data_IF_393546170450
#
_entry.id   IF_393546170450
#
_cell.length_a   1.000
_cell.length_b   1.000
_cell.length_c   1.000
_cell.angle_alpha   90.00
_cell.angle_beta   90.00
_cell.angle_gamma   90.00
#
_symmetry.space_group_name_H-M   'P 1'
#
loop_
_entity.id
_entity.type
_entity.pdbx_description
1 polymer ?
#
# COMPACT_ATOMS: atom_id res chain seq x y z
N UNK A 1 -25.64 14.27 -0.96
CA UNK A 1 -26.67 13.21 -1.32
C UNK A 1 -27.71 14.79 -2.53
N UNK A 2 -27.63 15.85 -1.74
CA UNK A 2 -27.99 17.36 -2.84
C UNK A 2 -27.02 17.31 -3.96
N UNK A 3 -26.15 17.40 -4.06
CA UNK A 3 -25.12 17.72 -5.21
C UNK A 3 -24.81 16.51 -6.36
N UNK A 4 -25.07 15.26 -5.40
CA UNK A 4 -24.88 13.92 -6.05
C UNK A 4 -26.28 13.22 -7.00
N UNK A 5 -27.50 14.09 -6.71
CA UNK A 5 -28.74 13.80 -6.89
C UNK A 5 -29.60 14.84 -7.75
N UNK A 6 -28.78 16.07 -8.03
CA UNK A 6 -29.06 17.51 -9.15
C UNK A 6 -29.27 16.93 -9.98
N UNK A 7 -30.61 17.59 -10.69
CA UNK A 7 -31.26 17.04 -11.61
C UNK A 7 -29.96 18.46 -13.01
N UNK A 8 -29.93 17.68 -14.25
CA UNK A 8 -29.35 18.34 -15.33
C UNK A 8 -30.08 19.28 -16.00
N UNK A 9 -29.91 20.52 -15.74
CA UNK A 9 -30.60 21.66 -16.32
C UNK A 9 -30.66 21.57 -18.03
N UNK A 10 -31.56 21.55 -18.51
CA UNK A 10 -31.32 21.85 -20.28
C UNK A 10 -30.35 21.39 -21.28
N UNK A 11 -30.02 19.81 -20.66
CA UNK A 11 -29.49 18.76 -21.04
C UNK A 11 -27.76 19.33 -20.75
N UNK A 12 -27.28 20.23 -20.23
CA UNK A 12 -26.09 21.00 -19.80
C UNK A 12 -25.69 20.17 -18.65
N UNK A 13 -24.93 19.03 -18.60
CA UNK A 13 -24.10 18.19 -17.28
C UNK A 13 -23.47 19.60 -16.27
N UNK A 14 -22.66 20.56 -16.59
CA UNK A 14 -22.18 21.29 -16.20
C UNK A 14 -23.07 22.20 -15.49
N UNK A 15 -24.45 22.35 -15.47
CA UNK A 15 -25.97 23.13 -14.84
C UNK A 15 -25.63 22.49 -13.51
N UNK A 16 -24.55 21.01 -13.31
CA UNK A 16 -24.98 20.59 -11.66
C UNK A 16 -23.43 20.97 -10.92
N UNK A 17 -23.45 21.20 -10.01
CA UNK A 17 -22.30 21.66 -8.79
C UNK A 17 -21.39 20.88 -8.92
N UNK A 18 -21.72 19.82 -8.84
CA UNK A 18 -20.38 18.74 -8.56
C UNK A 18 -19.70 18.61 -9.91
N UNK A 19 -20.35 18.85 -11.49
CA UNK A 19 -19.59 18.65 -12.57
C UNK A 19 -19.15 20.10 -12.34
N UNK A 20 -19.87 20.96 -12.12
CA UNK A 20 -18.92 22.25 -12.51
C UNK A 20 -17.64 22.18 -11.77
N UNK A 21 -17.71 21.82 -10.62
CA UNK A 21 -16.67 21.98 -9.37
C UNK A 21 -15.27 20.99 -10.33
N UNK A 22 -15.92 19.64 -10.44
CA UNK A 22 -15.12 19.03 -11.55
C UNK A 22 -14.41 20.05 -12.82
N UNK A 23 -14.81 20.74 -13.59
CA UNK A 23 -13.81 21.27 -14.22
C UNK A 23 -13.27 22.41 -13.83
N UNK A 24 -13.39 23.24 -12.53
CA UNK A 24 -12.59 24.02 -11.81
C UNK A 24 -11.31 23.21 -10.93
N UNK A 25 -11.41 21.74 -10.92
CA UNK A 25 -10.15 20.79 -10.53
C UNK A 25 -9.57 20.46 -11.73
N UNK A 26 -10.00 21.18 -12.89
CA UNK A 26 -9.46 20.78 -14.23
C UNK A 26 -7.86 21.95 -14.31
N UNK A 27 -7.81 23.03 -13.60
CA UNK A 27 -6.98 24.54 -13.61
C UNK A 27 -5.82 23.80 -13.12
N UNK A 28 -4.88 24.05 -13.32
CA UNK A 28 -3.21 24.23 -12.82
C UNK A 28 -3.33 24.62 -11.14
N UNK A 29 -2.84 24.52 -10.30
CA UNK A 29 -2.66 25.50 -9.31
C UNK A 29 -2.59 26.55 -9.12
N UNK A 30 -1.49 27.47 -9.85
CA UNK A 30 -1.17 28.59 -10.30
C UNK A 30 -2.34 29.29 -11.15
N UNK A 31 -3.20 28.73 -11.64
CA UNK A 31 -4.44 28.85 -12.48
C UNK A 31 -4.09 29.32 -13.55
N UNK A 32 -2.98 29.48 -14.19
CA UNK A 32 -2.66 29.98 -15.46
C UNK A 32 -2.80 29.04 -16.79
N UNK A 33 -3.15 27.79 -16.57
CA UNK A 33 -3.71 26.24 -17.61
C UNK A 33 -4.40 25.69 -17.28
N UNK A 34 -4.27 24.57 -17.85
CA UNK A 34 -5.20 23.06 -18.01
C UNK A 34 -4.28 21.74 -17.27
N UNK A 35 -4.90 21.13 -16.11
CA UNK A 35 -4.05 20.27 -16.20
C UNK A 35 -3.84 18.96 -17.32
N UNK A 36 -3.22 18.38 -17.26
CA UNK A 36 -2.99 17.04 -18.00
C UNK A 36 -4.42 16.14 -18.20
N UNK A 37 -4.54 15.12 -18.67
CA UNK A 37 -5.72 14.46 -18.88
C UNK A 37 -5.09 13.44 -17.95
N UNK A 38 -4.26 13.13 -18.05
CA UNK A 38 -3.76 11.83 -16.76
C UNK A 38 -3.94 12.48 -15.11
N UNK A 39 -3.78 14.13 -15.01
CA UNK A 39 -3.80 14.52 -13.83
C UNK A 39 -5.42 14.92 -13.36
N UNK A 40 -5.98 15.20 -14.57
CA UNK A 40 -7.18 15.60 -14.18
C UNK A 40 -7.97 14.38 -14.20
N UNK A 41 -8.14 13.19 -15.04
CA UNK A 41 -9.01 11.95 -14.48
C UNK A 41 -8.38 11.32 -13.16
N UNK A 42 -7.44 12.19 -12.00
CA UNK A 42 -7.11 11.56 -10.77
C UNK A 42 -7.87 12.17 -9.88
N UNK A 43 -8.40 13.59 -10.06
CA UNK A 43 -9.49 13.44 -9.68
C UNK A 43 -11.12 13.55 -9.87
N UNK A 44 -11.35 13.27 -11.12
CA UNK A 44 -12.30 12.63 -11.84
C UNK A 44 -12.94 11.46 -10.37
N UNK A 45 -11.89 10.33 -10.71
CA UNK A 45 -12.00 9.27 -10.32
C UNK A 45 -11.98 9.44 -8.53
N UNK A 46 -11.32 10.38 -7.73
CA UNK A 46 -11.81 10.91 -6.50
C UNK A 46 -13.31 10.75 -6.19
N UNK A 47 -13.71 11.86 -7.36
CA UNK A 47 -14.86 12.28 -6.78
C UNK A 47 -16.20 11.01 -6.89
N UNK A 48 -16.02 10.52 -7.80
CA UNK A 48 -16.97 8.84 -8.22
C UNK A 48 -16.57 8.28 -7.11
N UNK A 49 -15.45 7.89 -6.69
CA UNK A 49 -15.06 7.12 -5.31
C UNK A 49 -16.33 7.78 -4.34
N UNK A 50 -15.81 8.72 -3.77
CA UNK A 50 -16.81 9.53 -2.90
C UNK A 50 -18.38 9.00 -3.10
N UNK A 51 -18.57 9.54 -4.61
CA UNK A 51 -20.19 9.55 -5.03
C UNK A 51 -20.77 8.06 -4.54
N UNK A 52 -19.65 7.44 -5.14
CA UNK A 52 -19.68 5.46 -5.03
C UNK A 52 -20.51 5.29 -2.73
N UNK A 53 -19.64 5.64 -2.40
CA UNK A 53 -19.84 5.41 -1.19
C UNK A 53 -21.28 6.19 -0.26
N UNK A 54 -21.20 7.40 -1.01
CA UNK A 54 -22.52 8.20 -0.71
C UNK A 54 -23.49 7.58 -0.97
N UNK A 55 -23.62 7.30 -2.92
CA UNK A 55 -24.39 6.60 -3.02
C UNK A 55 -25.06 5.08 -2.63
N UNK A 56 -24.14 4.27 -1.69
CA UNK A 56 -23.95 3.09 -1.18
C UNK A 56 -24.61 3.46 0.50
N UNK A 57 -24.22 4.36 0.96
CA UNK A 57 -24.95 4.55 2.19
C UNK A 57 -26.64 5.46 2.17
N UNK A 58 -26.46 5.71 1.27
CA UNK A 58 -27.99 6.66 0.97
C UNK A 58 -28.94 5.23 0.20
N UNK A 59 -28.64 4.44 -0.22
CA UNK A 59 -29.05 3.33 -0.97
C UNK A 59 -29.38 2.05 0.14
N UNK A 60 -28.10 1.70 1.01
CA UNK A 60 -28.20 0.80 2.45
C UNK A 60 -27.65 1.49 3.40
N UNK A 61 -28.03 2.51 4.47
CA UNK A 61 -27.41 2.87 5.07
C UNK A 61 -27.49 1.92 6.48
N UNK A 62 -26.23 2.29 7.27
CA UNK A 62 -25.96 0.95 7.74
C UNK A 62 -26.99 1.45 9.43
N UNK A 63 -27.68 2.45 9.27
CA UNK A 63 -28.16 3.28 10.61
C UNK A 63 -29.06 4.11 9.63
N UNK A 64 -30.27 4.71 10.40
CA UNK A 64 -30.98 5.69 9.71
C UNK A 64 -30.75 7.06 10.44
N UNK A 65 -30.89 7.81 9.53
CA UNK A 65 -30.43 9.41 9.39
C UNK A 65 -31.46 10.17 9.55
N UNK A 66 -32.80 10.04 10.75
CA UNK A 66 -34.02 10.79 11.04
C UNK A 66 -33.76 11.94 10.41
N UNK A 67 -33.10 13.22 10.45
CA UNK A 67 -33.25 14.39 10.04
C UNK A 67 -32.72 14.70 8.78
N UNK A 68 -32.47 13.56 7.73
CA UNK A 68 -32.31 13.28 6.45
C UNK A 68 -34.02 12.62 5.86
N UNK A 69 -34.70 12.39 6.84
CA UNK A 69 -35.66 11.20 6.00
C UNK A 69 -35.55 10.00 5.88
N UNK A 70 -34.23 9.00 5.97
CA UNK A 70 -33.68 8.46 5.20
C UNK A 70 -33.95 6.87 6.67
N UNK A 71 -34.55 6.23 5.99
CA UNK A 71 -34.69 4.74 6.36
C UNK A 71 -33.20 4.21 6.47
N UNK A 72 -33.13 3.47 7.58
CA UNK A 72 -32.05 2.41 7.80
C UNK A 72 -32.48 1.31 6.65
N UNK A 73 -31.23 0.50 6.63
CA UNK A 73 -31.40 -0.98 5.37
C UNK A 73 -32.15 -1.39 5.85
N UNK A 74 -33.31 -2.33 5.21
CA UNK A 74 -34.15 -2.88 5.42
C UNK A 74 -33.12 -4.57 5.58
N UNK A 75 -34.49 -5.32 6.61
CA UNK A 75 -33.47 -6.59 6.62
C UNK A 75 -33.69 -7.63 5.40
N UNK A 76 -34.52 -7.35 4.26
CA UNK A 76 -34.60 -7.67 3.46
C UNK A 76 -34.96 -7.30 1.95
N UNK A 77 -34.49 -7.54 0.91
CA UNK A 77 -35.05 -6.49 -0.70
C UNK A 77 -33.74 -5.51 -0.67
N UNK A 78 -32.74 -5.05 -0.30
CA UNK A 78 -31.58 -4.70 -0.29
C UNK A 78 -31.13 -4.76 -1.35
N UNK A 79 -31.07 -5.74 -2.06
CA UNK A 79 -30.62 -5.70 -3.98
C UNK A 79 -31.47 -4.69 -4.72
N UNK A 80 -32.69 -4.57 -4.36
CA UNK A 80 -33.57 -4.26 -5.23
C UNK A 80 -33.79 -2.44 -4.81
N UNK A 81 -33.72 -2.28 -3.93
CA UNK A 81 -33.23 -0.88 -2.92
C UNK A 81 -31.72 -0.75 -3.90
N UNK A 82 -30.66 -1.08 -3.71
CA UNK A 82 -29.53 -0.82 -4.56
C UNK A 82 -29.67 -0.38 -6.12
N UNK A 83 -30.47 -1.23 -6.43
CA UNK A 83 -30.73 -1.51 -7.88
C UNK A 83 -31.56 -0.36 -8.65
N UNK A 84 -32.71 0.22 -7.78
CA UNK A 84 -33.31 1.56 -7.78
C UNK A 84 -32.29 2.83 -7.89
N UNK A 85 -31.79 3.27 -6.63
CA UNK A 85 -30.81 4.20 -6.78
C UNK A 85 -29.12 3.61 -8.09
N UNK A 86 -29.08 2.66 -7.73
CA UNK A 86 -28.08 2.39 -9.04
C UNK A 86 -28.77 2.86 -10.72
N UNK A 87 -30.04 2.62 -10.89
CA UNK A 87 -30.39 2.54 -12.03
C UNK A 87 -30.85 4.28 -12.45
N UNK A 88 -31.45 4.73 -11.31
CA UNK A 88 -31.58 6.11 -11.51
C UNK A 88 -30.56 7.19 -11.56
N UNK A 89 -28.96 6.75 -10.73
CA UNK A 89 -28.53 7.69 -10.82
C UNK A 89 -26.98 7.13 -11.36
N UNK A 90 -26.70 5.96 -11.41
CA UNK A 90 -25.68 5.46 -11.70
C UNK A 90 -25.08 5.07 -13.02
N UNK A 91 -26.03 4.94 -13.69
CA UNK A 91 -25.74 4.02 -15.32
C UNK A 91 -25.53 5.45 -16.28
N UNK A 92 -25.14 4.76 -17.58
CA UNK A 92 -24.99 5.78 -18.65
C UNK A 92 -26.43 6.01 -19.04
N UNK A 93 -26.68 6.87 -19.26
CA UNK A 93 -28.13 8.08 -19.61
C UNK A 93 -29.18 8.35 -18.62
N UNK A 94 -28.34 8.43 -17.13
CA UNK A 94 -28.94 8.69 -16.32
C UNK A 94 -29.20 10.34 -15.84
N UNK A 95 -28.50 11.02 -16.90
CA UNK A 95 -28.13 12.54 -16.62
C UNK A 95 -28.17 13.00 -15.32
N UNK A 96 -27.54 12.48 -14.89
CA UNK A 96 -26.62 12.49 -13.34
C UNK A 96 -25.34 13.42 -13.36
N UNK A 97 -24.97 13.89 -12.68
CA UNK A 97 -23.79 14.30 -12.27
C UNK A 97 -23.01 13.06 -12.07
N UNK A 98 -23.16 11.91 -11.38
CA UNK A 98 -22.18 10.60 -11.24
C UNK A 98 -21.97 10.46 -12.97
N UNK A 99 -23.23 10.51 -13.84
CA UNK A 99 -22.76 9.49 -15.40
C UNK A 99 -22.10 10.29 -15.87
N UNK A 100 -22.10 11.90 -16.02
CA UNK A 100 -21.16 12.93 -16.59
C UNK A 100 -19.51 13.12 -15.99
N UNK A 101 -19.35 12.81 -15.00
CA UNK A 101 -18.19 12.60 -14.04
C UNK A 101 -17.63 11.46 -14.56
N UNK A 102 -18.31 10.41 -15.01
CA UNK A 102 -17.76 8.88 -15.73
C UNK A 102 -17.42 8.94 -16.96
N UNK A 103 -18.35 9.30 -17.81
CA UNK A 103 -18.13 9.73 -18.99
C UNK A 103 -16.77 10.50 -19.09
N UNK A 104 -16.54 11.92 -18.67
CA UNK A 104 -15.50 12.40 -18.64
C UNK A 104 -14.20 11.72 -18.13
N UNK A 105 -14.52 10.76 -16.56
CA UNK A 105 -12.98 9.87 -16.75
C UNK A 105 -12.84 9.02 -17.83
N UNK A 106 -13.56 8.49 -18.55
CA UNK A 106 -13.63 7.31 -19.93
C UNK A 106 -12.68 8.47 -20.87
N UNK A 107 -13.44 9.12 -21.15
CA UNK A 107 -12.48 10.39 -22.53
C UNK A 107 -11.26 10.61 -21.74
N UNK A 108 -10.89 11.20 -20.88
CA UNK A 108 -9.58 11.52 -20.75
C UNK A 108 -8.84 10.16 -20.36
N UNK A 109 -9.11 9.50 -19.67
CA UNK A 109 -8.20 8.20 -20.09
C UNK A 109 -7.83 7.07 -21.36
N UNK A 110 -8.67 7.90 -22.33
CA UNK A 110 -8.98 7.43 -23.59
C UNK A 110 -7.48 8.34 -24.01
N UNK A 111 -7.65 9.93 -23.61
CA UNK A 111 -6.70 10.94 -24.06
C UNK A 111 -5.18 10.67 -23.46
N UNK A 112 -5.63 10.52 -22.17
CA UNK A 112 -4.40 9.97 -21.11
C UNK A 112 -3.33 8.84 -21.30
N UNK A 113 -4.03 8.05 -22.32
CA UNK A 113 -3.26 6.73 -23.31
C UNK A 113 -2.45 7.35 -24.20
N UNK A 114 -2.87 8.18 -25.04
CA UNK A 114 -2.43 8.99 -26.15
C UNK A 114 -1.30 10.63 -25.90
N UNK A 115 -1.35 10.64 -24.63
CA UNK A 115 -0.55 11.62 -24.16
C UNK A 115 1.09 11.15 -23.93
N UNK A 116 1.74 11.86 -24.45
CA UNK A 116 3.27 11.31 -24.51
C UNK A 116 3.63 11.74 -22.99
N UNK A 117 3.98 10.72 -22.27
CA UNK A 117 4.51 10.88 -20.43
C UNK A 117 5.26 12.14 -20.77
N UNK A 118 5.36 12.89 -19.63
CA UNK A 118 6.08 13.75 -19.49
C UNK A 118 7.74 12.96 -19.23
N UNK A 119 8.79 13.67 -19.50
CA UNK A 119 9.96 13.52 -19.29
C UNK A 119 10.39 13.65 -18.19
N UNK A 120 9.89 12.44 -17.37
CA UNK A 120 10.09 12.87 -15.67
C UNK A 120 11.39 12.04 -15.66
N UNK A 121 12.26 11.36 -16.28
CA UNK A 121 14.14 11.08 -16.26
C UNK A 121 14.84 11.60 -16.88
N UNK A 122 15.70 12.43 -16.81
CA UNK A 122 16.70 12.79 -17.91
C UNK A 122 18.09 12.33 -17.65
N UNK A 123 18.69 11.72 -18.00
CA UNK A 123 20.26 11.53 -17.68
C UNK A 123 21.09 12.34 -18.69
N UNK A 124 22.07 12.96 -17.40
CA UNK A 124 23.12 13.39 -17.96
C UNK A 124 23.76 12.81 -19.71
N UNK A 125 24.83 13.49 -19.94
CA UNK A 125 25.09 12.85 -21.43
C UNK A 125 25.80 12.10 -21.63
N UNK A 126 27.39 11.77 -20.28
CA UNK A 126 28.15 10.39 -19.91
C UNK A 126 27.08 9.44 -18.78
N UNK A 127 25.69 9.95 -18.91
CA UNK A 127 25.28 8.74 -18.09
C UNK A 127 25.31 8.55 -16.93
N UNK A 128 26.04 9.58 -16.20
CA UNK A 128 26.35 9.34 -14.82
C UNK A 128 25.33 9.89 -14.01
N UNK A 129 24.05 10.80 -14.09
CA UNK A 129 23.56 11.25 -13.45
C UNK A 129 22.06 10.92 -13.78
N UNK A 130 21.12 10.34 -13.13
CA UNK A 130 19.63 11.00 -13.22
C UNK A 130 19.07 11.54 -12.68
N UNK A 131 18.19 12.77 -13.25
CA UNK A 131 17.35 13.94 -12.88
C UNK A 131 15.84 13.64 -12.66
N UNK A 132 14.85 13.32 -11.58
CA UNK A 132 13.95 13.76 -11.42
C UNK A 132 13.23 14.89 -11.77
N UNK A 133 12.37 15.27 -12.65
CA UNK A 133 11.88 16.66 -12.66
C UNK A 133 12.95 17.94 -12.38
N UNK A 134 13.80 17.47 -12.47
CA UNK A 134 15.12 18.82 -12.54
C UNK A 134 15.11 19.07 -10.66
N UNK A 135 14.21 18.70 -9.53
CA UNK A 135 14.30 18.81 -8.19
C UNK A 135 15.13 17.95 -7.73
N UNK A 136 15.16 16.88 -7.83
CA UNK A 136 16.38 15.65 -7.62
C UNK A 136 17.50 14.49 -9.03
N UNK A 137 18.52 15.09 -7.96
CA UNK A 137 19.62 14.38 -9.08
C UNK A 137 20.32 13.03 -8.44
N UNK A 138 20.48 12.35 -8.58
CA UNK A 138 21.41 11.37 -8.45
C UNK A 138 22.17 10.82 -9.15
N UNK A 139 23.58 10.77 -8.76
CA UNK A 139 24.69 10.14 -9.42
C UNK A 139 24.99 8.82 -9.04
N UNK A 140 24.96 7.92 -10.32
CA UNK A 140 25.24 6.20 -10.52
C UNK A 140 25.87 5.96 -9.67
N UNK A 141 27.32 6.61 -8.82
CA UNK A 141 27.73 6.14 -7.88
C UNK A 141 27.26 6.12 -6.45
N UNK A 142 26.29 7.08 -6.28
CA UNK A 142 25.44 7.16 -5.12
C UNK A 142 24.32 6.27 -5.04
N UNK A 143 23.94 6.06 -6.50
CA UNK A 143 22.83 5.19 -6.51
C UNK A 143 23.66 3.71 -6.13
N UNK A 144 24.92 3.22 -6.78
CA UNK A 144 25.34 1.95 -6.45
C UNK A 144 25.48 1.73 -4.97
N UNK A 145 26.09 2.83 -4.24
CA UNK A 145 26.34 2.45 -2.90
C UNK A 145 25.50 2.67 -1.89
N UNK A 146 23.71 3.20 -2.52
CA UNK A 146 22.57 3.11 -1.45
C UNK A 146 22.12 1.80 -1.44
N UNK A 147 22.81 0.18 -2.04
CA UNK A 147 21.78 -0.74 -0.93
C UNK A 147 23.15 -0.90 0.39
N UNK A 148 24.45 -0.46 -0.09
CA UNK A 148 25.29 -0.83 0.85
C UNK A 148 24.99 0.23 2.35
N UNK A 149 24.27 1.41 2.31
CA UNK A 149 24.31 2.51 2.89
C UNK A 149 23.10 1.56 3.68
N UNK A 150 21.73 1.59 3.18
CA UNK A 150 20.90 0.79 3.70
C UNK A 150 20.94 -0.79 4.52
N UNK A 151 21.87 -1.54 3.78
CA UNK A 151 22.63 -2.45 4.83
C UNK A 151 23.22 -2.16 6.24
N UNK A 152 24.08 -1.22 5.94
CA UNK A 152 24.61 -0.88 7.63
C UNK A 152 24.46 -0.05 8.26
N UNK A 153 22.56 0.48 7.77
CA UNK A 153 21.31 0.95 8.56
C UNK A 153 20.74 -0.09 9.34
N UNK A 154 20.42 -0.84 8.33
CA UNK A 154 19.68 -1.91 9.00
C UNK A 154 20.58 -2.57 9.73
N UNK A 155 21.74 -3.32 9.73
CA UNK A 155 22.60 -3.55 10.77
C UNK A 155 22.61 -3.18 11.78
N UNK A 156 22.96 -1.66 11.81
CA UNK A 156 22.88 -0.65 12.95
C UNK A 156 21.36 -0.59 13.79
N UNK A 157 20.45 -0.84 13.05
CA UNK A 157 19.05 -0.94 13.88
C UNK A 157 18.55 -2.09 14.30
N UNK A 158 19.11 -3.19 13.67
CA UNK A 158 18.79 -4.88 14.16
C UNK A 158 19.57 -4.66 15.53
N UNK A 159 21.27 -4.37 15.30
CA UNK A 159 21.76 -4.49 16.84
C UNK A 159 21.01 -4.11 18.03
N UNK A 160 20.82 -2.46 17.77
CA UNK A 160 20.20 -1.71 18.63
C UNK A 160 18.60 -2.77 19.03
N UNK A 161 17.88 -2.93 18.29
CA UNK A 161 16.66 -3.22 18.54
C UNK A 161 16.56 -4.94 19.34
N UNK A 162 17.75 -5.15 19.18
CA UNK A 162 17.63 -6.86 19.67
C UNK A 162 18.47 -7.03 20.58
N UNK A 163 19.40 -5.52 20.87
CA UNK A 163 20.04 -5.30 22.51
C UNK A 163 21.62 -6.06 22.54
N UNK A 164 21.79 -6.43 21.44
CA UNK A 164 23.30 -6.98 20.93
C UNK A 164 23.11 -8.67 21.16
N UNK A 165 21.70 -8.98 21.64
CA UNK A 165 21.25 -10.46 21.27
C UNK A 165 21.90 -10.83 19.59
N UNK A 166 22.42 -11.95 19.65
CA UNK A 166 22.81 -12.39 18.64
C UNK A 166 22.34 -14.43 18.65
N UNK A 167 21.35 -14.32 17.89
CA UNK A 167 20.77 -15.80 17.33
C UNK A 167 21.89 -16.91 16.66
N UNK A 168 22.29 -17.95 17.14
CA UNK A 168 23.43 -19.04 16.08
C UNK A 168 22.00 -19.01 14.61
N UNK A 169 22.35 -18.39 13.54
CA UNK A 169 22.23 -17.99 12.74
C UNK A 169 23.13 -18.55 11.39
N UNK A 170 23.20 -20.09 11.69
CA UNK A 170 23.80 -20.78 10.54
C UNK A 170 22.36 -21.46 9.26
N UNK A 171 22.04 -20.36 8.27
CA UNK A 171 20.81 -21.07 7.39
C UNK A 171 20.74 -22.57 7.12
N UNK A 172 21.79 -23.26 6.86
CA UNK A 172 21.82 -24.44 6.19
C UNK A 172 21.21 -25.20 6.89
N UNK A 173 21.79 -25.00 8.58
CA UNK A 173 20.98 -25.48 9.86
C UNK A 173 19.42 -25.64 10.09
N UNK A 174 19.22 -24.43 9.44
CA UNK A 174 18.05 -24.10 10.32
C UNK A 174 16.38 -25.00 9.61
N UNK A 175 15.63 -25.70 9.90
CA UNK A 175 14.76 -26.13 9.31
C UNK A 175 13.17 -24.98 9.06
N UNK A 176 13.02 -25.43 7.79
CA UNK A 176 11.35 -24.68 7.39
C UNK A 176 10.64 -25.46 6.63
N UNK A 177 9.40 -25.54 6.75
CA UNK A 177 8.39 -26.03 6.13
C UNK A 177 7.80 -25.09 5.23
N UNK A 178 7.69 -24.95 3.64
CA UNK A 178 7.20 -24.30 2.94
C UNK A 178 5.39 -24.72 2.90
N UNK A 179 5.23 -25.59 2.99
CA UNK A 179 3.73 -26.65 2.93
C UNK A 179 2.97 -26.61 3.86
N UNK A 180 3.76 -25.74 5.17
CA UNK A 180 2.45 -25.74 6.42
C UNK A 180 1.91 -24.49 6.23
N UNK A 181 0.53 -24.70 6.66
CA UNK A 181 -0.04 -23.33 6.32
C UNK A 181 -0.86 -23.19 7.66
N UNK A 182 -0.40 -23.98 8.93
CA UNK A 182 -0.53 -23.94 10.34
C UNK A 182 -0.37 -22.51 11.02
N UNK A 183 -1.70 -21.85 11.88
CA UNK A 183 -1.58 -20.74 12.01
C UNK A 183 -0.36 -20.16 12.83
N UNK A 184 0.07 -19.60 12.73
CA UNK A 184 1.64 -18.77 14.01
C UNK A 184 2.61 -18.93 12.92
N UNK A 185 2.72 -20.31 12.12
CA UNK A 185 3.95 -21.01 12.27
C UNK A 185 4.70 -19.65 11.03
N UNK A 186 6.26 -20.30 11.28
CA UNK A 186 7.50 -19.57 10.82
C UNK A 186 8.37 -20.58 10.83
N UNK A 187 9.55 -20.39 10.25
CA UNK A 187 10.68 -21.28 10.99
C UNK A 187 11.24 -20.73 11.86
N UNK A 188 11.10 -19.93 12.93
CA UNK A 188 11.04 -19.36 14.19
C UNK A 188 9.92 -20.40 15.15
N UNK A 189 9.04 -20.13 14.30
CA UNK A 189 8.07 -21.68 15.61
C UNK A 189 8.50 -22.97 15.47
N UNK A 190 9.70 -23.04 13.81
CA UNK A 190 9.87 -24.41 13.62
C UNK A 190 10.07 -25.23 15.05
N UNK A 191 10.03 -26.34 15.28
CA UNK A 191 10.80 -27.42 16.77
C UNK A 191 12.08 -27.76 16.52
N UNK A 192 12.49 -28.28 15.61
CA UNK A 192 13.96 -27.91 15.31
C UNK A 192 15.27 -26.89 14.87
N UNK A 193 14.21 -25.88 15.19
CA UNK A 193 15.11 -24.76 15.82
C UNK A 193 15.68 -23.87 16.69
N UNK A 194 14.62 -24.36 17.99
CA UNK A 194 14.93 -23.83 18.85
C UNK A 194 14.66 -22.10 19.29
N UNK A 195 14.03 -21.60 18.51
CA UNK A 195 13.51 -20.13 18.41
C UNK A 195 12.40 -19.87 19.08
N UNK A 196 11.62 -20.89 19.25
CA UNK A 196 10.37 -20.12 20.20
C UNK A 196 9.96 -19.48 20.77
N UNK A 197 10.97 -19.68 21.82
CA UNK A 197 11.44 -19.30 22.84
C UNK A 197 12.29 -18.02 23.23
N UNK A 198 13.16 -17.39 22.51
CA UNK A 198 14.07 -17.01 22.27
C UNK A 198 13.70 -15.62 22.16
N UNK A 199 12.73 -15.23 22.10
CA UNK A 199 11.85 -13.49 22.48
C UNK A 199 11.90 -13.48 23.73
N UNK A 200 12.04 -14.28 24.82
CA UNK A 200 12.23 -14.35 26.07
C UNK A 200 13.37 -13.45 26.32
N UNK A 201 14.53 -13.91 25.81
CA UNK A 201 15.56 -13.65 26.06
C UNK A 201 15.71 -12.10 25.85
N UNK A 202 15.45 -11.68 24.84
CA UNK A 202 15.52 -10.60 23.87
C UNK A 202 14.34 -9.86 24.41
N UNK A 203 13.36 -10.42 25.28
CA UNK A 203 12.89 -9.11 26.22
C UNK A 203 13.14 -9.23 27.58
N UNK A 204 13.83 -10.11 28.15
CA UNK A 204 14.71 -9.99 29.19
C UNK A 204 15.69 -8.69 29.12
N UNK A 205 16.40 -8.74 27.78
CA UNK A 205 17.43 -7.66 27.71
C UNK A 205 17.04 -6.50 27.49
N UNK A 206 15.61 -6.56 26.69
CA UNK A 206 15.35 -5.12 26.22
C UNK A 206 14.70 -4.43 27.91
N UNK A 207 14.32 -5.27 29.04
CA UNK A 207 13.90 -4.65 30.04
C UNK A 207 15.14 -4.26 30.91
N UNK A 208 16.21 -4.89 30.94
CA UNK A 208 17.32 -4.78 31.75
C UNK A 208 18.71 -3.82 31.18
N UNK A 209 18.53 -3.68 30.25
CA UNK A 209 19.30 -2.76 29.82
C UNK A 209 19.46 -1.29 30.28
N UNK A 210 20.73 -1.08 30.64
CA UNK A 210 20.83 -0.24 31.06
C UNK A 210 20.33 1.41 30.40
N UNK A 211 21.17 1.53 29.24
CA UNK A 211 20.75 2.60 28.72
C UNK A 211 19.16 3.00 28.15
N UNK A 212 18.60 2.07 27.52
CA UNK A 212 17.17 1.79 26.47
C UNK A 212 16.26 1.14 27.21
N UNK A 213 16.16 0.72 28.31
CA UNK A 213 15.49 -0.42 29.01
C UNK A 213 13.39 -0.05 28.60
N UNK A 214 13.30 -1.16 28.31
CA UNK A 214 11.72 -0.84 27.70
C UNK A 214 10.83 -0.60 29.24
N UNK A 215 11.60 -1.28 30.36
CA UNK A 215 10.89 -1.38 31.65
C UNK A 215 11.47 -0.86 32.73
N UNK A 216 11.66 -0.05 33.00
CA UNK A 216 12.08 0.66 35.00
C UNK A 216 11.08 0.46 36.11
N UNK A 217 11.85 -0.45 37.21
CA UNK A 217 11.23 -0.66 38.08
C UNK A 217 9.76 -1.56 38.27
N UNK A 218 9.34 -2.48 37.18
CA UNK A 218 8.19 -3.27 37.24
C UNK A 218 7.08 -1.83 36.31
N UNK A 219 7.48 -0.76 35.98
CA UNK A 219 6.59 0.11 34.86
C UNK A 219 7.44 0.37 33.50
N UNK A 220 6.48 0.03 32.57
CA UNK A 220 6.80 0.36 31.03
C UNK A 220 7.21 1.82 31.13
N UNK A 221 8.34 1.78 30.21
CA UNK A 221 8.91 3.14 30.07
C UNK A 221 7.93 3.53 28.33
N UNK A 222 7.14 4.28 28.69
CA UNK A 222 6.57 4.91 27.25
C UNK A 222 7.11 5.30 26.22
N UNK A 223 8.08 6.12 26.54
CA UNK A 223 9.17 6.76 26.12
C UNK A 223 10.08 6.00 24.94
N UNK A 224 10.67 5.08 25.53
CA UNK A 224 11.17 4.21 25.42
C UNK A 224 10.78 2.90 24.46
N UNK A 225 9.53 2.57 24.52
CA UNK A 225 8.75 1.60 23.52
C UNK A 225 8.51 2.22 22.27
N UNK A 226 7.97 3.70 22.50
CA UNK A 226 7.92 4.44 21.17
C UNK A 226 8.87 4.45 20.30
N UNK A 227 9.97 4.99 21.14
CA UNK A 227 11.50 5.35 20.40
C UNK A 227 12.21 3.60 19.56
N UNK A 228 11.57 2.48 20.13
CA UNK A 228 11.85 1.42 19.87
C UNK A 228 10.69 0.61 18.62
N UNK A 229 9.61 1.39 18.81
CA UNK A 229 8.64 1.25 17.56
C UNK A 229 9.30 1.71 16.58
N UNK A 230 9.47 3.15 16.88
CA UNK A 230 10.17 4.13 15.35
C UNK A 230 11.53 3.33 15.18
N UNK A 231 12.31 2.90 15.72
CA UNK A 231 13.64 2.22 14.89
C UNK A 231 13.18 0.95 14.05
N UNK A 232 11.83 -0.07 14.65
CA UNK A 232 10.81 -1.20 14.13
C UNK A 232 10.91 -0.84 12.53
N UNK A 233 10.05 0.35 12.71
CA UNK A 233 9.23 1.19 11.76
C UNK A 233 10.33 1.39 10.32
N UNK A 234 11.52 2.21 10.90
CA UNK A 234 12.47 2.85 10.42
C UNK A 234 13.46 1.16 9.66
N UNK A 235 13.41 0.19 10.76
CA UNK A 235 14.07 -1.23 9.92
C UNK A 235 13.61 -2.13 9.28
N UNK A 236 12.31 -1.78 9.12
CA UNK A 236 11.51 -2.48 8.21
C UNK A 236 11.35 -1.57 6.90
N UNK A 237 11.74 -0.42 7.14
CA UNK A 237 11.61 0.56 5.67
C UNK A 237 13.29 0.37 5.12
N UNK A 238 14.20 0.21 5.61
CA UNK A 238 15.67 -0.18 5.03
C UNK A 238 15.54 -1.84 5.13
N UNK A 239 15.05 -2.58 5.07
CA UNK A 239 14.34 -3.83 4.87
C UNK A 239 14.09 -3.99 3.53
N UNK A 240 12.57 -3.03 3.45
CA UNK A 240 11.94 -3.22 2.14
C UNK A 240 12.68 -2.22 0.94
N UNK A 241 13.48 -1.49 1.42
CA UNK A 241 14.21 -1.23 -0.15
C UNK A 241 15.59 -1.91 -0.24
N UNK A 242 16.13 -2.78 0.58
CA UNK A 242 17.07 -3.61 0.20
C UNK A 242 16.36 -5.10 -0.58
N UNK A 243 15.69 -5.23 0.15
CA UNK A 243 14.47 -6.42 -1.13
C UNK A 243 14.02 -5.85 -1.84
N UNK A 244 13.91 -4.51 -2.38
CA UNK A 244 13.35 -3.98 -3.71
C UNK A 244 14.47 -4.08 -4.31
N UNK A 245 16.10 -3.70 -4.32
CA UNK A 245 17.12 -3.52 -4.96
C UNK A 245 17.97 -5.34 -5.06
N UNK A 246 18.05 -5.97 -3.61
CA UNK A 246 19.33 -6.61 -4.18
C UNK A 246 18.43 -8.43 -4.36
N UNK A 247 17.56 -8.31 -4.06
CA UNK A 247 16.73 -9.80 -4.12
C UNK A 247 16.36 -10.56 -5.72
N UNK A 248 16.63 -9.70 -6.72
CA UNK A 248 16.59 -9.97 -8.21
C UNK A 248 15.60 -9.24 -8.85
N UNK A 249 14.29 -9.89 -9.74
CA UNK A 249 13.19 -8.98 -9.95
C UNK A 249 12.76 -8.23 -9.03
N UNK A 250 12.34 -6.83 -9.41
CA UNK A 250 11.66 -5.88 -8.78
C UNK A 250 10.18 -6.52 -8.40
N UNK A 251 9.81 -6.54 -6.94
CA UNK A 251 8.32 -6.59 -6.53
C UNK A 251 7.80 -5.39 -6.82
N UNK A 252 6.46 -5.55 -6.82
CA UNK A 252 5.55 -4.40 -6.91
C UNK A 252 5.26 -3.65 -5.50
N UNK A 253 5.67 -2.68 -5.26
CA UNK A 253 5.64 -2.03 -3.67
C UNK A 253 4.19 -2.77 -3.04
N UNK A 254 3.06 -2.78 -3.64
CA UNK A 254 1.90 -3.58 -2.29
C UNK A 254 1.89 -4.35 -2.17
N UNK A 255 2.91 -5.76 -2.99
CA UNK A 255 3.00 -6.78 -2.92
C UNK A 255 4.05 -7.12 -1.82
N UNK A 256 5.03 -6.48 -1.79
CA UNK A 256 6.56 -6.26 -0.68
C UNK A 256 5.58 -6.18 0.47
N UNK A 257 4.96 -4.59 0.18
CA UNK A 257 4.52 -4.76 1.59
C UNK A 257 3.59 -5.16 2.37
N UNK A 258 2.68 -6.59 1.91
CA UNK A 258 2.16 -7.18 2.27
C UNK A 258 2.99 -8.51 2.66
N UNK A 259 4.07 -8.57 2.76
CA UNK A 259 4.82 -9.65 2.63
C UNK A 259 4.45 -9.93 4.67
N UNK A 260 4.43 -11.56 4.73
CA UNK A 260 4.22 -11.72 5.92
C UNK A 260 5.07 -12.54 6.97
N UNK A 261 5.56 -12.39 8.14
CA UNK A 261 6.78 -13.55 8.92
C UNK A 261 6.17 -14.85 9.07
N UNK A 262 4.96 -14.40 9.56
CA UNK A 262 4.33 -15.71 10.18
C UNK A 262 2.54 -16.32 9.09
N UNK A 263 2.35 -17.48 9.32
CA UNK A 263 1.12 -18.02 8.60
C UNK A 263 -0.01 -16.95 9.44
N UNK A 264 -0.87 -16.67 8.80
CA UNK A 264 -2.15 -15.90 8.99
C UNK A 264 -2.99 -17.16 9.08
N UNK A 265 -4.38 -16.90 9.72
CA UNK A 265 -5.97 -18.03 9.29
C UNK A 265 -6.53 -17.72 7.93
N UNK A 266 -6.07 -16.73 6.95
CA UNK A 266 -6.63 -16.59 5.59
C UNK A 266 -5.23 -16.53 4.90
N UNK A 267 -4.21 -16.56 5.03
CA UNK A 267 -3.08 -16.23 4.22
C UNK A 267 -1.68 -16.58 4.73
N UNK A 268 -1.00 -17.75 3.84
CA UNK A 268 0.54 -17.85 4.36
C UNK A 268 1.12 -17.10 4.28
N UNK A 269 2.16 -17.02 4.61
CA UNK A 269 3.43 -16.77 5.41
C UNK A 269 4.06 -16.24 3.95
N UNK A 270 5.01 -15.18 3.44
CA UNK A 270 5.69 -14.62 2.85
C UNK A 270 7.34 -15.22 2.75
N UNK A 271 7.73 -15.23 3.68
CA UNK A 271 9.64 -15.12 4.29
C UNK A 271 9.63 -17.00 4.78
N UNK A 272 10.24 -17.12 3.97
CA UNK A 272 11.16 -18.53 3.99
C UNK A 272 12.42 -18.97 4.47
N UNK A 273 13.53 -19.82 4.60
CA UNK A 273 14.29 -20.84 4.70
C UNK A 273 14.47 -21.53 3.37
N UNK A 274 15.17 -21.67 2.38
CA UNK A 274 14.90 -22.58 1.48
C UNK A 274 16.22 -23.46 0.92
N UNK A 275 17.62 -24.30 1.23
CA UNK A 275 18.32 -24.82 1.32
C UNK A 275 19.66 -23.86 1.57
N UNK A 276 19.11 -23.22 2.39
CA UNK A 276 20.16 -22.30 3.18
C UNK A 276 20.07 -20.99 2.92
N UNK A 277 19.03 -20.61 1.95
CA UNK A 277 18.60 -19.14 1.57
C UNK A 277 17.35 -18.90 2.17
N UNK A 278 17.46 -17.65 2.51
CA UNK A 278 16.61 -16.97 2.90
C UNK A 278 15.85 -16.52 1.46
N UNK A 279 14.52 -16.50 1.38
CA UNK A 279 13.48 -16.30 0.35
C UNK A 279 12.15 -15.64 0.90
N UNK A 280 11.76 -14.78 -0.23
CA UNK A 280 10.61 -14.45 -0.11
C UNK A 280 9.80 -14.27 -1.48
N UNK A 281 8.19 -14.84 -1.19
CA UNK A 281 7.19 -15.28 -2.09
C UNK A 281 6.31 -14.32 -2.38
N UNK A 282 6.25 -13.41 -3.10
CA UNK A 282 4.84 -12.79 -3.71
C UNK A 282 3.96 -13.63 -4.50
N UNK A 283 2.57 -13.20 -4.18
CA UNK A 283 1.86 -13.61 -4.93
C UNK A 283 1.12 -12.41 -6.38
N UNK A 284 1.54 -12.70 -7.34
CA UNK A 284 1.41 -10.69 -7.87
C UNK A 284 0.68 -11.12 -9.69
N UNK A 285 0.04 -10.54 -10.20
CA UNK A 285 -0.60 -10.26 -11.42
C UNK A 285 -1.12 -9.31 -11.40
N UNK A 286 -0.26 -8.12 -12.20
CA UNK A 286 -1.37 -7.01 -12.55
C UNK A 286 -2.58 -7.00 -13.47
N UNK A 287 -2.70 -8.17 -13.75
CA UNK A 287 -4.57 -8.06 -14.11
C UNK A 287 -5.12 -9.05 -12.98
N UNK A 288 -4.39 -9.51 -11.83
CA UNK A 288 -5.46 -10.18 -11.36
C UNK A 288 -7.04 -9.99 -10.76
N UNK A 289 -6.92 -8.81 -10.74
CA UNK A 289 -8.32 -7.93 -10.91
C UNK A 289 -9.40 -7.93 -11.65
N UNK A 290 -8.57 -8.77 -12.79
CA UNK A 290 -10.01 -9.25 -14.11
C UNK A 290 -9.61 -10.35 -14.78
N UNK A 291 -8.72 -11.22 -14.07
CA UNK A 291 -8.64 -12.48 -14.92
C UNK A 291 -8.32 -13.47 -13.13
N UNK A 292 -8.50 -13.34 -12.09
CA UNK A 292 -8.31 -13.88 -10.77
C UNK A 292 -7.76 -14.87 -10.79
N UNK A 293 -6.53 -14.58 -11.78
CA UNK A 293 -5.04 -15.59 -12.11
C UNK A 293 -3.85 -14.77 -11.29
N UNK A 294 -3.06 -15.75 -10.52
CA UNK A 294 -2.19 -15.21 -9.41
C UNK A 294 -0.89 -16.30 -9.62
N UNK A 295 0.19 -15.49 -10.37
CA UNK A 295 1.34 -15.90 -10.56
C UNK A 295 1.89 -15.78 -9.01
N UNK A 296 3.23 -16.62 -8.83
CA UNK A 296 3.72 -16.91 -7.56
C UNK A 296 5.37 -16.58 -8.00
N UNK A 297 5.50 -15.83 -7.58
CA UNK A 297 7.47 -15.62 -7.52
C UNK A 297 8.25 -15.31 -6.11
N UNK A 298 9.24 -16.22 -6.63
CA UNK A 298 10.18 -16.49 -5.37
C UNK A 298 11.52 -16.19 -5.53
N UNK A 299 12.25 -14.72 -4.42
CA UNK A 299 13.26 -14.10 -4.28
C UNK A 299 14.41 -14.54 -3.75
N UNK A 300 15.49 -14.63 -3.82
CA UNK A 300 16.18 -15.02 -3.05
C UNK A 300 17.25 -13.92 -2.50
N UNK A 301 17.30 -14.25 -1.12
CA UNK A 301 18.12 -12.82 -0.63
C UNK A 301 19.74 -12.95 -1.20
N UNK A 302 20.49 -11.67 -1.52
CA UNK A 302 21.69 -12.54 -1.52
C UNK A 302 22.53 -13.41 -0.84
N UNK A 303 23.20 -14.25 -0.80
CA UNK A 303 24.18 -15.38 -0.10
C UNK A 303 25.16 -13.83 0.57
N UNK A 304 25.36 -14.66 1.76
CA UNK A 304 26.53 -14.10 2.25
C UNK A 304 28.01 -14.57 1.82
#
# INVERSE_FOLDING_TARGET
MAFCTEEVMGGRPDSTLLVYFSGVLGFSADLTGFLPARSYTSNLAALIYIQRLLFLEYALPAQGYPRLGIARRPRTGQIARLQNVRQEYLVLGSQSPFEELFSLLVFGRAIAGSETPAFLLKWSDDGQILSYRDDIAVHMEQFRRLPKVLLARAEALCEQLMYGWKPPCDLSSVKDDMANTTHEFSFVSHPKNGLAEAYFELTLKACTSQADSLSRKGRWNQKAIFDYLKKEEALRENLAGLMLMTCGGQPRSPDLLSVRVRNHRTSERGLYIYNGYMIYVTRSHKAKRSTNREFVVARFFPSQ
#
